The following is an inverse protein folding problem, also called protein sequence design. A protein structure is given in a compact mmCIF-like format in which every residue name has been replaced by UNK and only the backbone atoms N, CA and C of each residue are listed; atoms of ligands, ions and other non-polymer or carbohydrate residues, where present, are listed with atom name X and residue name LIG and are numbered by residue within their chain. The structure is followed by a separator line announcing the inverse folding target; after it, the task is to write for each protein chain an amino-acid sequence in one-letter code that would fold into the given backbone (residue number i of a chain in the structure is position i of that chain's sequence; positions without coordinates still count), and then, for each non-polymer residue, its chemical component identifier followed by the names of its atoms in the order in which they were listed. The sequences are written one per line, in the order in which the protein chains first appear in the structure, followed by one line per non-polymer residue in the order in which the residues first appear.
data_IF_047484918076
#
_entry.id   IF_047484918076
#
_cell.length_a   1.000
_cell.length_b   1.000
_cell.length_c   1.000
_cell.angle_alpha   90.00
_cell.angle_beta   90.00
_cell.angle_gamma   90.00
#
_symmetry.space_group_name_H-M   'P 1'
#
loop_
_entity.id
_entity.type
_entity.pdbx_description
1 polymer ?
#
# COMPACT_ATOMS: atom_id res chain seq x y z
N UNK A 1 45.48 -5.81 -16.89
CA UNK A 1 44.28 -6.23 -15.58
C UNK A 1 44.88 -6.10 -14.04
N UNK A 2 44.11 -5.48 -13.47
CA UNK A 2 44.75 -5.47 -12.12
C UNK A 2 45.96 -6.53 -11.65
N UNK A 3 46.40 -6.78 -10.77
CA UNK A 3 47.30 -7.63 -9.86
C UNK A 3 46.09 -8.54 -9.58
N UNK A 4 46.26 -9.99 -9.56
CA UNK A 4 45.31 -10.82 -8.78
C UNK A 4 43.94 -11.33 -9.36
N UNK A 5 43.91 -11.02 -10.72
CA UNK A 5 42.76 -11.13 -11.25
C UNK A 5 42.78 -12.72 -11.93
N UNK A 6 41.98 -13.26 -12.16
CA UNK A 6 41.77 -14.75 -12.38
C UNK A 6 41.65 -14.46 -14.52
N UNK A 7 42.67 -15.41 -14.54
CA UNK A 7 42.86 -15.70 -16.08
C UNK A 7 41.47 -16.70 -16.22
N UNK A 8 40.60 -15.80 -17.67
CA UNK A 8 39.89 -16.59 -18.37
C UNK A 8 40.31 -17.46 -19.66
N UNK A 9 40.13 -19.00 -18.96
CA UNK A 9 40.75 -20.21 -20.09
C UNK A 9 39.27 -20.56 -21.14
N UNK A 10 38.33 -20.49 -20.35
CA UNK A 10 37.13 -20.58 -21.06
C UNK A 10 35.82 -19.81 -20.35
N UNK A 11 34.58 -19.48 -20.80
CA UNK A 11 33.16 -18.37 -20.81
C UNK A 11 31.94 -19.17 -21.41
N UNK A 12 31.11 -18.99 -20.50
CA UNK A 12 29.67 -19.16 -20.85
C UNK A 12 28.83 -18.26 -20.30
N UNK A 13 28.37 -17.62 -21.42
CA UNK A 13 27.23 -16.17 -20.95
C UNK A 13 25.80 -16.75 -21.14
N UNK A 14 25.06 -16.38 -20.50
CA UNK A 14 23.65 -16.06 -20.26
C UNK A 14 22.83 -14.92 -20.48
N UNK A 15 22.09 -14.28 -21.65
CA UNK A 15 21.73 -12.70 -21.35
C UNK A 15 20.48 -12.75 -20.11
N UNK A 16 20.79 -12.06 -19.82
CA UNK A 16 19.01 -11.86 -18.53
C UNK A 16 18.40 -11.10 -19.53
N UNK A 17 17.06 -11.57 -20.24
CA UNK A 17 16.32 -11.00 -20.91
C UNK A 17 15.17 -10.91 -20.67
N UNK A 18 14.53 -9.32 -20.56
CA UNK A 18 13.33 -9.10 -20.16
C UNK A 18 12.54 -8.25 -21.45
N UNK A 19 11.44 -8.86 -22.04
CA UNK A 19 10.70 -8.56 -22.92
C UNK A 19 11.61 -8.58 -23.90
N UNK A 20 12.08 -9.27 -24.20
CA UNK A 20 12.85 -9.35 -25.76
C UNK A 20 14.01 -8.22 -25.60
N UNK A 21 14.30 -7.26 -24.44
CA UNK A 21 15.37 -6.63 -24.28
C UNK A 21 16.84 -7.53 -23.71
N UNK A 22 17.95 -6.91 -23.68
CA UNK A 22 18.95 -7.97 -22.35
C UNK A 22 19.21 -6.75 -21.91
N UNK A 23 18.65 -6.96 -20.31
CA UNK A 23 18.99 -6.30 -19.35
C UNK A 23 19.98 -6.35 -18.35
N UNK A 24 21.24 -7.29 -18.98
CA UNK A 24 22.54 -8.22 -18.04
C UNK A 24 23.17 -9.37 -18.62
N UNK A 25 23.85 -9.93 -17.82
CA UNK A 25 24.81 -10.74 -18.35
C UNK A 25 24.69 -11.72 -17.25
N UNK A 26 24.87 -12.86 -17.15
CA UNK A 26 25.44 -13.64 -16.16
C UNK A 26 26.54 -14.84 -16.96
N UNK A 27 28.07 -14.57 -16.47
CA UNK A 27 29.02 -15.43 -16.86
C UNK A 27 29.20 -16.72 -15.69
N UNK A 28 29.64 -17.40 -16.47
CA UNK A 28 30.61 -18.84 -15.45
C UNK A 28 31.79 -19.56 -16.43
N UNK A 29 32.67 -19.07 -15.73
CA UNK A 29 34.05 -19.12 -16.40
C UNK A 29 34.69 -20.29 -15.70
N UNK A 30 36.14 -21.01 -16.54
CA UNK A 30 37.14 -22.08 -16.26
C UNK A 30 36.48 -22.88 -15.62
N UNK A 31 35.81 -23.45 -16.19
CA UNK A 31 34.94 -24.77 -16.41
C UNK A 31 36.02 -25.97 -16.40
N UNK A 32 36.51 -26.90 -15.90
CA UNK A 32 37.73 -27.99 -16.46
C UNK A 32 37.86 -28.80 -17.90
N UNK A 33 36.53 -28.92 -17.87
CA UNK A 33 36.43 -30.10 -18.90
C UNK A 33 35.51 -29.26 -19.98
N UNK A 34 35.66 -27.52 -19.92
CA UNK A 34 34.68 -26.93 -21.08
C UNK A 34 33.40 -26.44 -21.10
N UNK A 35 33.09 -25.84 -21.82
CA UNK A 35 31.08 -25.74 -21.99
C UNK A 35 30.70 -26.45 -22.94
N UNK A 36 29.52 -27.43 -22.78
CA UNK A 36 28.62 -27.89 -23.75
C UNK A 36 27.26 -26.84 -24.19
N UNK A 37 26.26 -27.66 -25.04
CA UNK A 37 25.14 -27.34 -25.12
C UNK A 37 23.95 -27.24 -24.17
N UNK A 38 24.92 -28.42 -23.01
CA UNK A 38 23.88 -28.55 -21.71
C UNK A 38 24.03 -27.28 -21.49
N UNK A 39 25.32 -26.97 -20.85
CA UNK A 39 25.61 -26.41 -20.15
C UNK A 39 25.04 -24.73 -20.54
N UNK A 40 24.95 -24.63 -21.85
CA UNK A 40 24.31 -23.52 -22.13
C UNK A 40 23.10 -22.98 -21.72
N UNK A 41 22.08 -24.57 -22.09
CA UNK A 41 20.88 -24.42 -21.78
C UNK A 41 20.18 -24.20 -20.37
N UNK A 42 21.57 -24.72 -19.57
CA UNK A 42 21.01 -25.20 -18.16
C UNK A 42 21.38 -23.28 -17.53
N UNK A 43 22.14 -22.43 -18.09
CA UNK A 43 22.53 -20.96 -17.89
C UNK A 43 21.84 -20.33 -18.60
N UNK A 44 21.08 -20.93 -19.74
CA UNK A 44 19.73 -19.84 -20.31
C UNK A 44 18.21 -20.23 -19.59
N UNK A 45 18.37 -21.06 -18.42
CA UNK A 45 17.05 -21.35 -17.65
C UNK A 45 17.52 -20.33 -16.21
N UNK A 46 18.64 -20.28 -15.74
CA UNK A 46 19.21 -19.47 -14.77
C UNK A 46 19.33 -18.09 -14.71
N UNK A 47 19.43 -17.73 -16.22
CA UNK A 47 19.29 -16.41 -16.86
C UNK A 47 17.85 -16.03 -16.86
N UNK A 48 16.99 -16.57 -17.15
CA UNK A 48 15.27 -16.46 -17.60
C UNK A 48 14.72 -16.19 -15.89
N UNK A 49 15.10 -16.93 -14.79
CA UNK A 49 14.95 -17.65 -13.60
C UNK A 49 15.58 -15.58 -12.83
N UNK A 50 16.75 -15.38 -13.35
CA UNK A 50 17.26 -14.47 -12.24
C UNK A 50 16.65 -12.97 -12.75
N UNK A 51 16.29 -12.88 -14.59
CA UNK A 51 15.59 -12.07 -15.14
C UNK A 51 14.86 -11.55 -14.21
N UNK A 52 13.39 -12.72 -14.32
CA UNK A 52 12.33 -12.28 -13.44
C UNK A 52 12.26 -11.91 -11.77
N UNK A 53 13.12 -12.63 -11.22
CA UNK A 53 13.70 -11.90 -9.51
C UNK A 53 14.05 -11.04 -9.85
N UNK A 54 14.62 -10.14 -11.00
CA UNK A 54 15.44 -8.94 -10.85
C UNK A 54 14.33 -8.37 -11.09
N UNK A 55 12.82 -8.19 -11.95
CA UNK A 55 12.01 -7.26 -12.24
C UNK A 55 11.15 -7.80 -10.62
N UNK A 56 10.81 -8.67 -10.41
CA UNK A 56 10.12 -8.63 -8.60
C UNK A 56 10.40 -7.95 -7.97
N UNK A 57 12.34 -7.72 -7.68
CA UNK A 57 12.37 -6.90 -6.65
C UNK A 57 12.21 -5.54 -7.01
N UNK A 58 12.39 -4.87 -8.39
CA UNK A 58 12.39 -3.67 -8.58
C UNK A 58 10.96 -3.70 -8.16
N UNK A 59 10.11 -3.88 -8.78
CA UNK A 59 8.67 -3.70 -8.24
C UNK A 59 7.99 -3.76 -7.13
N UNK A 60 8.55 -4.57 -6.33
CA UNK A 60 8.52 -4.79 -4.53
C UNK A 60 9.16 -3.36 -4.48
N UNK A 61 10.54 -3.05 -4.53
CA UNK A 61 10.93 -1.62 -4.17
C UNK A 61 10.52 -0.27 -5.04
N UNK A 62 9.84 -0.09 -5.96
CA UNK A 62 8.30 0.46 -6.18
C UNK A 62 7.16 0.54 -6.00
N UNK A 63 6.83 -0.18 -5.68
CA UNK A 63 5.58 -0.08 -4.80
C UNK A 63 5.74 0.18 -3.09
N UNK A 64 7.09 -0.48 -2.32
CA UNK A 64 7.25 0.20 -1.03
C UNK A 64 7.39 1.74 -0.71
N UNK A 65 8.39 2.16 -1.89
CA UNK A 65 8.57 3.77 -2.78
C UNK A 65 7.17 4.36 -2.59
N UNK A 66 6.45 4.16 -3.37
CA UNK A 66 4.47 4.52 -3.25
C UNK A 66 4.09 4.43 -2.34
N UNK A 67 4.15 3.52 -1.53
CA UNK A 67 3.67 3.65 0.01
C UNK A 67 4.39 4.32 0.70
N UNK A 68 5.70 5.05 1.02
CA UNK A 68 6.57 5.57 2.25
C UNK A 68 6.61 7.19 1.14
N UNK A 69 6.17 7.10 0.17
CA UNK A 69 5.59 8.77 -0.41
C UNK A 69 4.07 9.00 0.32
N UNK A 70 3.46 7.54 -0.02
CA UNK A 70 2.00 8.27 0.32
C UNK A 70 1.72 8.11 1.24
N UNK A 71 3.01 7.62 2.43
CA UNK A 71 2.55 7.78 4.29
C UNK A 71 3.05 8.85 4.44
N UNK A 72 4.02 9.82 3.82
CA UNK A 72 4.62 11.18 4.08
C UNK A 72 3.99 11.90 3.49
N UNK A 73 2.93 11.98 2.42
CA UNK A 73 2.05 13.15 2.34
C UNK A 73 0.86 13.02 3.34
N UNK A 74 0.50 11.99 3.36
CA UNK A 74 -0.84 11.89 4.52
C UNK A 74 -0.15 12.60 5.82
N UNK A 75 0.71 12.06 6.43
CA UNK A 75 1.56 12.42 7.72
C UNK A 75 1.63 13.58 7.92
N UNK A 76 1.67 14.80 7.05
CA UNK A 76 1.29 16.21 6.99
C UNK A 76 0.12 16.82 7.21
N UNK A 77 -0.89 16.17 6.62
CA UNK A 77 -2.19 16.39 6.61
C UNK A 77 -2.74 17.04 8.01
N UNK A 78 -2.86 17.34 8.66
CA UNK A 78 -3.74 17.71 10.29
C UNK A 78 -4.83 16.87 10.17
N UNK A 79 -5.63 17.02 9.58
CA UNK A 79 -6.80 16.39 9.42
C UNK A 79 -6.75 14.72 9.02
N UNK A 80 -7.43 13.70 9.62
CA UNK A 80 -7.21 12.24 9.64
C UNK A 80 -8.11 11.80 8.87
N UNK A 81 -7.60 10.71 8.06
CA UNK A 81 -8.34 10.19 6.84
C UNK A 81 -8.67 8.79 7.12
N UNK A 82 -9.88 8.23 7.42
CA UNK A 82 -10.59 6.94 7.04
C UNK A 82 -10.48 6.73 6.03
N UNK A 83 -10.13 5.21 5.91
CA UNK A 83 -11.22 4.69 4.97
C UNK A 83 -12.02 3.44 5.36
N UNK A 84 -13.50 3.33 5.29
CA UNK A 84 -14.78 2.32 5.42
C UNK A 84 -14.81 0.94 4.07
N UNK A 85 -15.36 0.16 4.75
CA UNK A 85 -15.63 -0.82 3.60
C UNK A 85 -17.44 -0.18 3.19
N UNK A 86 -18.36 -0.60 2.78
CA UNK A 86 -19.50 -0.65 2.30
C UNK A 86 -20.37 -0.74 3.28
N UNK A 87 -19.76 -1.64 4.67
CA UNK A 87 -20.29 -2.04 5.42
C UNK A 87 -19.89 -1.37 6.44
N UNK A 88 -19.23 -0.43 6.73
CA UNK A 88 -18.79 0.62 7.50
C UNK A 88 -17.45 0.36 8.37
N UNK A 89 -16.81 -0.97 7.72
CA UNK A 89 -15.69 -1.81 8.67
C UNK A 89 -14.44 -0.58 8.32
N UNK A 90 -13.73 -0.06 9.45
CA UNK A 90 -12.58 0.45 9.24
C UNK A 90 -11.36 -0.50 8.99
N UNK A 91 -11.25 0.31 7.78
CA UNK A 91 -10.14 -0.90 6.88
C UNK A 91 -8.22 0.33 7.02
N UNK A 92 -9.03 1.01 7.42
CA UNK A 92 -7.55 2.41 6.97
C UNK A 92 -8.08 3.35 8.02
N UNK A 93 -6.65 3.92 8.44
CA UNK A 93 -7.05 5.18 9.46
C UNK A 93 -5.55 5.92 8.96
N UNK A 94 -5.17 7.25 8.88
CA UNK A 94 -3.90 7.79 8.68
C UNK A 94 -3.35 7.82 9.99
N UNK A 95 -1.49 7.98 9.80
CA UNK A 95 -0.97 8.11 10.98
C UNK A 95 -0.81 9.23 11.63
N UNK A 96 -1.70 10.34 11.12
CA UNK A 96 -1.99 11.84 11.73
C UNK A 96 -2.74 11.16 12.95
N UNK A 97 -3.71 10.70 13.15
CA UNK A 97 -4.74 9.76 14.22
C UNK A 97 -3.85 9.51 15.30
N UNK A 98 -3.16 8.94 15.01
CA UNK A 98 -1.94 8.33 16.59
C UNK A 98 -1.41 9.70 17.10
N UNK A 99 -0.40 10.41 16.14
CA UNK A 99 0.09 11.38 16.14
C UNK A 99 -0.78 12.25 16.78
N UNK A 100 -2.14 12.60 17.04
CA UNK A 100 -2.98 13.23 17.86
C UNK A 100 -3.28 12.64 18.76
N UNK A 101 -4.01 11.36 18.97
CA UNK A 101 -4.51 11.29 20.04
C UNK A 101 -3.58 9.79 21.22
N UNK A 102 -2.37 9.84 20.59
CA UNK A 102 -1.25 8.47 20.99
C UNK A 102 -1.98 7.03 21.17
N UNK A 103 -3.03 7.16 20.32
CA UNK A 103 -3.91 5.62 19.89
C UNK A 103 -2.95 4.94 18.93
N UNK A 104 -3.05 3.95 18.97
CA UNK A 104 -2.41 3.28 17.55
C UNK A 104 -3.07 2.94 16.72
N UNK A 105 -3.38 3.04 15.37
CA UNK A 105 -4.19 2.78 14.15
C UNK A 105 -4.83 1.41 13.77
N UNK A 106 -4.60 0.64 14.67
CA UNK A 106 -4.46 -1.08 14.70
C UNK A 106 -5.29 -1.16 16.07
N UNK A 107 -5.68 -0.40 16.72
CA UNK A 107 -7.09 -0.85 17.73
C UNK A 107 -8.18 -0.04 16.75
N UNK A 108 -8.39 0.42 16.11
CA UNK A 108 -9.77 0.84 15.63
C UNK A 108 -9.74 0.02 14.18
N UNK A 109 -8.86 -0.38 13.68
CA UNK A 109 -8.93 -1.07 12.33
C UNK A 109 -9.82 -2.51 12.54
N UNK A 110 -10.51 -3.14 11.33
CA UNK A 110 -11.76 -3.82 11.78
C UNK A 110 -12.43 -3.59 12.52
N UNK A 111 -13.41 -2.27 13.39
CA UNK A 111 -14.12 -2.44 14.00
C UNK A 111 -14.63 -1.70 13.08
N UNK A 112 -16.29 -1.52 13.39
CA UNK A 112 -17.53 -0.54 12.63
C UNK A 112 -17.21 0.82 13.30
N UNK A 113 -17.30 1.31 11.92
CA UNK A 113 -17.16 3.30 12.35
C UNK A 113 -18.28 3.92 13.33
N UNK A 114 -19.33 2.63 13.31
CA UNK A 114 -20.72 3.66 13.84
C UNK A 114 -20.40 3.23 15.95
N UNK A 115 -19.66 2.19 15.77
CA UNK A 115 -19.42 2.14 17.44
C UNK A 115 -18.20 2.75 18.48
N UNK A 116 -17.37 4.02 17.43
CA UNK A 116 -17.18 5.33 17.56
C UNK A 116 -17.54 6.49 17.49
N UNK A 117 -18.40 6.05 17.14
CA UNK A 117 -19.46 7.42 16.93
C UNK A 117 -20.84 7.31 18.26
N UNK A 118 -20.73 8.62 18.91
CA UNK A 118 -21.57 8.87 20.38
C UNK A 118 -23.22 8.30 19.50
N UNK A 119 -23.66 7.74 20.70
CA UNK A 119 -25.03 7.13 20.52
C UNK A 119 -26.39 8.15 19.66
N UNK A 120 -26.22 9.07 19.66
CA UNK A 120 -26.68 10.57 19.61
C UNK A 120 -26.35 10.81 17.97
N UNK A 121 -25.33 10.61 17.66
CA UNK A 121 -24.71 10.68 16.44
C UNK A 121 -25.21 9.66 15.19
N UNK A 122 -24.96 8.15 15.76
CA UNK A 122 -24.81 6.87 15.06
C UNK A 122 -26.42 6.93 14.16
N UNK A 123 -27.29 7.62 14.17
CA UNK A 123 -28.70 7.64 13.14
C UNK A 123 -28.55 8.62 12.02
N UNK A 124 -27.53 9.63 12.68
CA UNK A 124 -27.11 10.14 11.01
C UNK A 124 -26.48 9.94 10.15
N UNK A 125 -25.30 9.43 11.13
CA UNK A 125 -24.06 8.39 10.64
C UNK A 125 -24.70 7.35 9.45
N UNK A 126 -25.10 6.81 10.20
CA UNK A 126 -25.74 5.19 9.10
C UNK A 126 -26.76 5.81 7.88
N UNK A 127 -27.33 6.84 8.42
CA UNK A 127 -28.22 7.02 7.20
C UNK A 127 -27.47 7.84 5.62
N UNK A 128 -26.39 8.40 6.31
CA UNK A 128 -25.19 8.77 5.20
C UNK A 128 -24.28 7.93 4.53
N UNK A 129 -24.02 6.99 5.53
CA UNK A 129 -23.41 5.70 4.84
C UNK A 129 -24.53 4.86 3.83
N UNK A 130 -25.86 4.57 3.96
CA UNK A 130 -27.02 3.97 3.35
C UNK A 130 -26.85 5.18 1.98
N UNK A 131 -27.22 6.37 1.90
CA UNK A 131 -26.91 7.47 0.77
C UNK A 131 -25.59 7.37 -0.08
N UNK A 132 -24.85 7.10 0.73
CA UNK A 132 -23.65 6.91 -0.18
C UNK A 132 -23.31 5.54 -0.69
N UNK A 133 -23.71 4.51 -0.30
CA UNK A 133 -23.62 2.98 -0.83
C UNK A 133 -24.53 2.59 -1.68
N UNK A 134 -25.90 3.55 -1.34
CA UNK A 134 -26.90 3.45 -2.89
C UNK A 134 -26.36 3.82 -3.71
N UNK A 135 -25.50 4.99 -3.57
CA UNK A 135 -24.98 5.64 -4.77
C UNK A 135 -26.29 7.14 -5.30
N UNK A 136 -26.77 7.46 -4.22
CA UNK A 136 -28.18 8.33 -4.51
C UNK A 136 -26.83 9.93 -3.62
N UNK A 137 -25.54 9.93 -3.33
CA UNK A 137 -24.77 11.29 -3.30
C UNK A 137 -23.17 10.33 -3.40
N UNK A 138 -22.46 11.41 -3.97
CA UNK A 138 -21.56 10.60 -4.06
C UNK A 138 -20.58 11.35 -2.64
N UNK A 139 -20.66 12.74 -2.55
CA UNK A 139 -20.12 12.72 -0.68
C UNK A 139 -21.38 13.82 -0.11
N UNK A 140 -20.86 13.64 1.10
CA UNK A 140 -21.59 14.11 1.72
C UNK A 140 -20.85 14.76 3.36
N UNK A 141 -20.94 16.01 3.81
CA UNK A 141 -20.44 16.86 5.16
C UNK A 141 -21.73 16.35 6.14
N UNK A 142 -20.98 16.10 7.15
CA UNK A 142 -21.31 16.03 8.41
C UNK A 142 -20.29 17.25 9.59
N UNK A 143 -21.01 18.04 10.58
CA UNK A 143 -20.67 19.10 11.15
C UNK A 143 -20.60 18.69 12.64
N UNK A 144 -19.93 18.92 13.22
CA UNK A 144 -19.84 19.03 14.45
C UNK A 144 -19.92 17.24 15.31
N UNK A 145 -19.47 15.69 15.07
CA UNK A 145 -19.56 14.92 14.86
C UNK A 145 -18.83 14.09 15.98
N UNK A 146 -19.38 13.48 17.38
CA UNK A 146 -18.67 13.15 18.41
C UNK A 146 -18.08 11.57 17.84
N UNK A 147 -16.75 11.46 18.40
CA UNK A 147 -16.53 10.25 18.07
C UNK A 147 -15.28 10.03 19.51
N UNK A 148 -15.73 8.92 19.93
CA UNK A 148 -14.89 8.23 20.78
C UNK A 148 -13.75 7.36 21.13
N UNK A 149 -12.69 7.51 21.18
CA UNK A 149 -11.58 6.94 20.95
C UNK A 149 -11.13 6.29 22.35
N UNK A 150 -11.69 6.53 23.46
CA UNK A 150 -11.33 6.03 25.02
C UNK A 150 -12.62 6.11 25.91
N UNK A 151 -12.86 5.47 26.46
CA UNK A 151 -14.14 4.79 27.71
C UNK A 151 -14.49 7.11 28.12
N UNK A 152 -13.99 7.86 28.17
CA UNK A 152 -14.17 8.75 29.36
C UNK A 152 -14.31 10.30 28.42
N UNK A 153 -14.45 10.34 27.11
CA UNK A 153 -13.89 11.42 26.20
C UNK A 153 -14.57 11.56 25.13
N UNK A 154 -15.06 12.22 24.18
CA UNK A 154 -15.36 12.36 22.79
C UNK A 154 -14.98 13.52 22.54
N UNK A 155 -14.32 13.25 20.98
CA UNK A 155 -13.87 14.59 21.03
C UNK A 155 -14.84 14.97 19.54
N UNK A 156 -14.61 16.06 18.73
CA UNK A 156 -16.17 16.55 17.71
C UNK A 156 -14.79 16.69 16.57
N UNK A 157 -15.73 16.20 15.26
CA UNK A 157 -15.32 16.49 14.09
C UNK A 157 -16.27 16.70 13.07
N UNK A 158 -15.83 17.92 12.23
CA UNK A 158 -16.24 18.05 11.13
C UNK A 158 -15.74 17.07 9.70
N UNK A 159 -16.52 16.25 9.59
CA UNK A 159 -16.56 14.90 8.65
C UNK A 159 -17.02 15.37 7.12
N UNK A 160 -16.01 14.75 6.03
CA UNK A 160 -16.31 14.88 4.68
C UNK A 160 -16.67 12.97 4.15
N UNK A 161 -17.44 12.82 4.04
CA UNK A 161 -17.35 11.26 3.65
C UNK A 161 -17.64 11.42 1.72
N UNK A 162 -16.75 10.93 1.19
CA UNK A 162 -16.96 10.40 -0.36
C UNK A 162 -17.19 8.86 -0.44
N UNK A 163 -17.46 8.82 -1.51
CA UNK A 163 -18.03 7.14 -1.76
C UNK A 163 -17.10 7.21 -3.01
N UNK A 164 -16.35 6.32 -2.93
CA UNK A 164 -15.28 5.49 -4.14
C UNK A 164 -15.41 4.29 -4.11
N UNK A 165 -16.60 3.61 -3.92
CA UNK A 165 -17.07 2.49 -3.86
C UNK A 165 -16.60 1.38 -5.41
N UNK A 166 -16.84 2.24 -6.24
CA UNK A 166 -16.35 1.82 -7.60
C UNK A 166 -15.43 2.20 -8.43
N UNK A 167 -14.34 2.73 -7.14
CA UNK A 167 -12.68 2.93 -7.45
C UNK A 167 -12.30 1.77 -7.52
N UNK A 168 -11.44 1.32 -8.32
CA UNK A 168 -10.50 0.14 -8.51
C UNK A 168 -9.87 -0.32 -6.94
N UNK A 169 -9.26 0.70 -6.93
CA UNK A 169 -7.87 0.56 -5.39
C UNK A 169 -8.88 0.78 -4.54
N UNK A 170 -9.55 1.54 -4.14
CA UNK A 170 -10.78 2.02 -2.87
C UNK A 170 -11.45 0.99 -2.57
N UNK A 171 -12.80 0.84 -3.35
CA UNK A 171 -13.77 0.32 -3.26
C UNK A 171 -14.43 0.49 -1.80
N UNK A 172 -14.42 1.37 -1.27
CA UNK A 172 -15.10 1.88 -0.05
C UNK A 172 -15.75 3.42 -0.06
N UNK A 173 -15.63 3.68 1.27
CA UNK A 173 -15.97 5.28 1.46
C UNK A 173 -14.63 5.59 2.24
N UNK A 174 -13.95 7.02 1.63
CA UNK A 174 -12.87 8.05 2.33
C UNK A 174 -13.68 8.69 3.24
N UNK A 175 -13.20 9.13 4.18
CA UNK A 175 -13.80 9.87 5.14
C UNK A 175 -12.59 10.87 6.00
N UNK A 176 -12.34 12.33 5.80
CA UNK A 176 -11.77 13.34 6.04
C UNK A 176 -12.37 14.15 7.41
N UNK A 177 -11.76 13.69 8.57
CA UNK A 177 -12.03 14.21 9.33
C UNK A 177 -11.00 15.75 10.24
N UNK A 178 -11.92 16.44 10.61
CA UNK A 178 -10.98 17.91 11.15
C UNK A 178 -11.70 17.98 12.57
N UNK A 179 -10.91 17.43 13.35
CA UNK A 179 -10.70 17.93 14.89
C UNK A 179 -11.03 19.52 15.25
N UNK A 180 -12.48 19.62 15.97
CA UNK A 180 -12.85 21.38 15.88
C UNK A 180 -12.47 21.56 16.92
N UNK A 181 -12.04 20.47 18.32
CA UNK A 181 -11.81 21.02 19.62
C UNK A 181 -11.03 21.01 20.12
#
# INVERSE_FOLDING_TARGET
MPPGHVVLHNVLFAPLMLEGKAVGLIGIANKKDGFTEQNAAIAGIFAEIASIALLNSRFIEQLKNSENRFRALTENITDITAIISREGIIWYCSPSFEKRYGIASEKIIGAPLLSLIHPDDQVSCSKTLDTLTSGSAKSIRMEDIRVGFSSNNHTHFDMLFTSLIDHPSVRGIVITCRDIT
#
